data_IF_403407592990
#
_entry.id   IF_403407592990
#
_cell.length_a   1.000
_cell.length_b   1.000
_cell.length_c   1.000
_cell.angle_alpha   90.00
_cell.angle_beta   90.00
_cell.angle_gamma   90.00
#
_symmetry.space_group_name_H-M   'P 1'
#
loop_
_entity.id
_entity.type
_entity.pdbx_description
1 polymer ?
#
# COMPACT_ATOMS: atom_id res chain seq x y z
N UNK A 1 -53.07 12.67 11.33
CA UNK A 1 -52.47 11.87 12.53
C UNK A 1 -52.11 10.44 11.98
N UNK A 2 -51.31 10.11 12.04
CA UNK A 2 -49.58 10.30 13.11
C UNK A 2 -48.95 9.04 11.84
N UNK A 3 -47.91 9.96 11.36
CA UNK A 3 -46.65 9.66 12.17
C UNK A 3 -46.04 8.59 12.40
N UNK A 4 -45.14 7.59 11.58
CA UNK A 4 -43.83 7.49 11.26
C UNK A 4 -43.53 6.96 12.79
N UNK A 5 -42.71 5.97 13.13
CA UNK A 5 -40.71 5.45 12.52
C UNK A 5 -41.12 4.10 12.74
N UNK A 6 -39.66 4.02 11.49
CA UNK A 6 -39.20 3.03 11.01
C UNK A 6 -38.09 2.85 11.90
N UNK A 7 -37.46 2.11 12.81
CA UNK A 7 -36.19 2.45 13.70
C UNK A 7 -35.09 1.94 12.57
N UNK A 8 -34.57 3.03 12.66
CA UNK A 8 -32.66 3.56 12.07
C UNK A 8 -31.97 1.95 11.85
N UNK A 9 -31.38 1.80 10.96
CA UNK A 9 -30.23 1.65 11.06
C UNK A 9 -29.04 2.09 10.93
N UNK A 10 -28.41 1.73 13.16
CA UNK A 10 -27.73 2.45 12.94
C UNK A 10 -26.11 2.16 12.65
N UNK A 11 -26.18 2.69 11.64
CA UNK A 11 -24.75 2.42 10.83
C UNK A 11 -23.85 3.24 11.54
N UNK A 12 -22.61 2.86 12.45
CA UNK A 12 -21.94 3.56 13.60
C UNK A 12 -20.78 4.09 12.67
N UNK A 13 -20.54 5.54 12.76
CA UNK A 13 -19.68 5.90 12.14
C UNK A 13 -18.18 6.39 12.31
N UNK A 14 -17.94 4.91 12.63
CA UNK A 14 -16.31 4.65 13.06
C UNK A 14 -15.22 4.40 12.01
N UNK A 15 -15.45 4.00 10.94
CA UNK A 15 -15.58 3.28 9.92
C UNK A 15 -14.27 3.84 8.94
N UNK A 16 -13.97 5.09 9.26
CA UNK A 16 -12.95 6.07 8.04
C UNK A 16 -11.48 6.64 8.45
N UNK A 17 -11.75 6.17 9.86
CA UNK A 17 -10.16 6.58 10.26
C UNK A 17 -8.99 5.61 10.83
N UNK A 18 -9.29 4.35 11.40
CA UNK A 18 -9.08 3.69 11.71
C UNK A 18 -7.73 2.59 11.26
N UNK A 19 -8.02 2.93 9.50
CA UNK A 19 -7.12 1.79 8.45
C UNK A 19 -5.75 3.05 8.18
N UNK A 20 -5.09 3.56 8.75
CA UNK A 20 -4.13 4.19 7.27
C UNK A 20 -2.75 3.76 7.71
N UNK A 21 -2.03 3.63 7.19
CA UNK A 21 -0.47 3.60 6.87
C UNK A 21 0.00 4.21 8.63
N UNK A 22 1.04 3.07 8.84
CA UNK A 22 1.76 3.99 10.33
C UNK A 22 2.66 5.07 10.22
N UNK A 23 2.66 6.12 11.00
CA UNK A 23 3.32 7.33 10.86
C UNK A 23 5.01 7.10 10.27
N UNK A 24 5.83 6.20 10.99
CA UNK A 24 6.87 6.33 10.11
C UNK A 24 7.04 5.03 9.25
N UNK A 25 5.99 4.26 9.61
CA UNK A 25 6.26 3.21 7.69
C UNK A 25 6.17 3.91 6.83
N UNK A 26 5.06 5.39 6.71
CA UNK A 26 4.61 6.53 5.78
C UNK A 26 5.45 7.03 5.35
N UNK A 27 6.23 7.55 6.64
CA UNK A 27 7.95 8.36 6.14
C UNK A 27 8.87 7.59 5.44
N UNK A 28 9.32 6.28 6.07
CA UNK A 28 10.04 5.48 5.44
C UNK A 28 9.66 5.00 3.53
N UNK A 29 8.42 4.22 3.77
CA UNK A 29 7.86 4.22 2.33
C UNK A 29 8.27 5.70 1.47
N UNK A 30 7.90 6.53 1.92
CA UNK A 30 7.99 8.12 0.77
C UNK A 30 9.73 8.24 0.70
N UNK A 31 10.45 7.84 1.51
CA UNK A 31 11.93 8.18 1.42
C UNK A 31 12.55 7.64 0.38
N UNK A 32 11.85 5.98 0.15
CA UNK A 32 12.13 5.12 -0.28
C UNK A 32 11.67 5.20 -1.67
N UNK A 33 10.40 5.60 -1.90
CA UNK A 33 10.09 5.75 -3.28
C UNK A 33 11.02 7.44 -3.63
N UNK A 34 10.99 8.11 -2.80
CA UNK A 34 11.90 9.25 -3.47
C UNK A 34 13.48 8.59 -4.10
N UNK A 35 13.95 7.69 -3.65
CA UNK A 35 15.17 6.99 -3.86
C UNK A 35 14.95 6.51 -5.25
N UNK A 36 13.86 5.45 -5.19
CA UNK A 36 13.34 5.41 -6.65
C UNK A 36 13.03 5.45 -7.78
N UNK A 37 12.19 6.94 -7.41
CA UNK A 37 12.46 7.80 -8.29
C UNK A 37 13.14 8.36 -9.09
N UNK A 38 14.16 9.03 -8.11
CA UNK A 38 15.97 9.16 -8.59
C UNK A 38 16.91 7.86 -9.66
N UNK A 39 16.02 6.89 -9.27
CA UNK A 39 16.70 5.52 -10.24
C UNK A 39 16.32 5.78 -11.50
N UNK A 40 14.58 6.13 -11.17
CA UNK A 40 13.72 5.83 -12.30
C UNK A 40 14.21 7.16 -13.22
N UNK A 41 14.39 8.13 -12.49
CA UNK A 41 14.94 9.21 -13.82
C UNK A 41 16.45 9.38 -14.47
N UNK A 42 17.23 8.39 -13.41
CA UNK A 42 18.77 8.14 -13.82
C UNK A 42 18.53 7.02 -15.13
N UNK A 43 17.39 6.20 -15.21
CA UNK A 43 17.31 5.14 -16.65
C UNK A 43 17.09 5.89 -17.71
N UNK A 44 15.91 7.00 -17.22
CA UNK A 44 15.20 7.91 -18.73
C UNK A 44 16.68 8.54 -19.44
N UNK A 45 17.55 9.11 -18.51
CA UNK A 45 18.38 9.64 -18.50
C UNK A 45 19.12 8.91 -19.51
N UNK A 46 19.82 7.57 -19.42
CA UNK A 46 20.62 6.79 -20.07
C UNK A 46 19.67 6.80 -21.44
N UNK A 47 18.56 6.30 -21.60
CA UNK A 47 17.55 6.06 -22.60
C UNK A 47 18.12 7.23 -23.48
N UNK A 48 18.56 8.71 -23.26
CA UNK A 48 18.77 9.72 -24.03
C UNK A 48 20.05 9.50 -25.19
N UNK A 49 21.05 8.30 -24.70
CA UNK A 49 22.06 7.95 -25.65
C UNK A 49 21.70 6.71 -26.13
N UNK A 50 22.74 5.98 -26.44
CA UNK A 50 22.73 4.64 -27.44
C UNK A 50 23.09 3.47 -25.96
N UNK A 51 22.17 3.34 -25.09
CA UNK A 51 22.64 2.47 -24.18
C UNK A 51 22.82 0.59 -24.46
N UNK A 52 23.52 -0.18 -23.82
CA UNK A 52 23.62 -1.43 -23.77
C UNK A 52 22.51 -2.10 -23.24
N UNK A 53 21.22 -2.69 -23.99
CA UNK A 53 19.98 -3.51 -23.66
C UNK A 53 20.36 -4.11 -21.86
N UNK A 54 21.59 -4.90 -22.06
CA UNK A 54 21.66 -5.39 -20.65
C UNK A 54 21.71 -4.89 -19.53
N UNK A 55 22.03 -3.40 -19.72
CA UNK A 55 22.61 -2.96 -18.56
C UNK A 55 21.16 -1.57 -18.32
N UNK A 56 20.33 -1.55 -18.97
CA UNK A 56 18.53 -0.99 -19.22
C UNK A 56 17.94 -1.57 -18.31
N UNK A 57 18.35 -3.22 -18.68
CA UNK A 57 17.38 -4.28 -18.00
C UNK A 57 17.89 -4.33 -16.54
N UNK A 58 19.41 -4.21 -16.27
CA UNK A 58 19.87 -4.48 -14.83
C UNK A 58 18.93 -3.31 -13.92
N UNK A 59 19.05 -2.20 -14.30
CA UNK A 59 18.39 -0.91 -13.91
C UNK A 59 17.30 -0.86 -13.46
N UNK A 60 16.35 -1.11 -14.44
CA UNK A 60 15.02 -1.67 -14.44
C UNK A 60 14.65 -2.37 -13.46
N UNK A 61 15.36 -3.95 -13.37
CA UNK A 61 15.48 -4.65 -11.92
C UNK A 61 15.63 -3.85 -10.95
N UNK A 62 16.66 -2.91 -10.42
CA UNK A 62 17.14 -2.38 -9.60
C UNK A 62 15.80 -1.65 -8.71
N UNK A 63 15.38 -0.71 -10.07
CA UNK A 63 13.94 -0.48 -9.49
C UNK A 63 12.72 -1.07 -8.93
N UNK A 64 12.66 -2.35 -9.84
CA UNK A 64 11.59 -3.08 -9.27
C UNK A 64 11.64 -3.71 -7.62
N UNK A 65 12.98 -4.23 -7.58
CA UNK A 65 13.55 -4.58 -6.33
C UNK A 65 13.24 -3.58 -5.26
N UNK A 66 13.70 -2.25 -5.60
CA UNK A 66 13.31 -1.11 -4.61
C UNK A 66 11.82 -1.13 -4.02
N UNK A 67 11.09 -0.74 -5.10
CA UNK A 67 9.53 -1.34 -5.13
C UNK A 67 9.17 -2.22 -4.02
N UNK A 68 9.50 -3.12 -4.85
CA UNK A 68 9.27 -4.89 -4.03
C UNK A 68 9.35 -4.42 -2.36
N UNK A 69 10.78 -4.02 -2.12
CA UNK A 69 10.42 -3.71 -0.42
C UNK A 69 9.77 -2.39 0.15
N UNK A 70 9.71 -1.68 -0.68
CA UNK A 70 8.37 -0.42 -0.42
C UNK A 70 7.06 -1.14 0.04
N UNK A 71 6.87 -2.03 -1.28
CA UNK A 71 5.40 -2.82 -0.96
C UNK A 71 5.33 -3.88 0.44
N UNK A 72 6.67 -4.64 0.55
CA UNK A 72 6.56 -5.27 1.55
C UNK A 72 6.81 -4.69 3.22
N UNK A 73 7.34 -3.24 2.94
CA UNK A 73 7.26 -2.55 4.23
C UNK A 73 5.78 -2.13 4.50
N UNK A 74 5.52 -1.57 3.42
CA UNK A 74 3.55 -1.23 3.88
C UNK A 74 2.87 -2.18 4.43
N UNK A 75 3.08 -3.37 3.83
CA UNK A 75 2.27 -4.91 4.19
C UNK A 75 2.81 -5.11 5.33
N UNK A 76 3.88 -5.34 5.73
CA UNK A 76 4.10 -5.39 7.47
C UNK A 76 3.82 -4.39 8.05
N UNK A 77 3.64 -3.08 8.17
CA UNK A 77 2.91 -2.17 8.83
C UNK A 77 1.39 -2.47 8.91
N UNK A 78 0.90 -2.56 8.01
CA UNK A 78 -0.89 -3.49 8.02
C UNK A 78 -0.71 -4.34 8.77
N UNK A 79 -0.42 -5.37 8.28
CA UNK A 79 0.06 -6.66 9.46
C UNK A 79 -0.06 -6.20 10.78
N UNK A 80 0.93 -5.57 10.99
CA UNK A 80 1.43 -5.27 12.42
C UNK A 80 0.26 -4.66 13.15
N UNK A 81 -0.66 -3.22 12.77
CA UNK A 81 -1.22 -2.50 13.38
C UNK A 81 -2.66 -2.77 12.97
N UNK A 82 -3.23 -3.71 11.90
CA UNK A 82 -4.42 -3.70 11.79
C UNK A 82 -5.13 -4.92 11.52
N UNK A 83 -4.36 -6.01 11.23
CA UNK A 83 -4.74 -7.44 11.14
C UNK A 83 -4.36 -8.31 12.74
N UNK A 84 -3.90 -7.70 13.49
CA UNK A 84 -3.64 -7.75 15.05
C UNK A 84 -4.59 -7.55 15.79
N UNK A 85 -5.92 -7.05 15.52
CA UNK A 85 -6.53 -6.54 16.60
C UNK A 85 -7.80 -6.69 15.31
N UNK A 86 -7.39 -7.22 14.26
CA UNK A 86 -9.35 -7.36 13.28
C UNK A 86 -9.73 -8.37 14.10
N UNK A 87 -9.63 -9.33 14.65
CA UNK A 87 -10.32 -10.27 14.92
C UNK A 87 -11.70 -9.84 16.24
N UNK A 88 -10.43 -8.82 17.06
CA UNK A 88 -11.75 -7.80 18.15
C UNK A 88 -12.53 -7.35 17.84
N UNK A 89 -11.95 -6.40 16.66
CA UNK A 89 -13.05 -5.47 15.68
C UNK A 89 -13.84 -5.96 14.51
N UNK A 90 -13.96 -7.45 14.59
CA UNK A 90 -15.18 -8.22 13.90
C UNK A 90 -14.97 -7.61 12.20
N UNK A 91 -13.77 -7.24 11.78
CA UNK A 91 -13.51 -6.56 10.45
C UNK A 91 -12.26 -7.81 10.28
N UNK A 92 -12.12 -9.39 10.65
CA UNK A 92 -10.85 -9.53 10.23
C UNK A 92 -11.05 -10.27 8.71
N UNK A 93 -12.60 -10.87 8.24
CA UNK A 93 -12.72 -11.67 7.06
C UNK A 93 -12.55 -10.66 6.15
N UNK A 94 -12.78 -9.19 5.98
CA UNK A 94 -12.89 -8.73 5.32
C UNK A 94 -11.59 -7.56 4.62
N UNK A 95 -10.60 -7.56 5.72
CA UNK A 95 -9.25 -7.50 5.62
C UNK A 95 -8.29 -8.02 5.59
N UNK A 96 -8.00 -9.30 5.67
CA UNK A 96 -7.92 -10.36 4.93
C UNK A 96 -8.42 -10.56 3.12
N UNK A 97 -9.81 -10.49 2.68
CA UNK A 97 -10.24 -10.76 1.24
C UNK A 97 -9.25 -8.88 0.84
N UNK A 98 -9.46 -8.13 1.58
CA UNK A 98 -9.05 -7.15 0.83
C UNK A 98 -7.36 -7.28 0.56
N UNK A 99 -6.48 -7.49 1.40
CA UNK A 99 -5.32 -7.82 0.91
C UNK A 99 -4.88 -9.08 -0.06
N UNK A 100 -5.97 -9.96 0.35
CA UNK A 100 -5.67 -11.24 -1.08
C UNK A 100 -6.06 -10.55 -2.07
N UNK A 101 -6.80 -9.57 -2.39
CA UNK A 101 -7.13 -9.06 -3.77
C UNK A 101 -5.75 -8.36 -4.14
N UNK A 102 -5.30 -7.60 -3.30
CA UNK A 102 -3.94 -6.64 -3.83
C UNK A 102 -2.78 -7.58 -4.22
N UNK A 103 -2.70 -8.94 -3.42
CA UNK A 103 -1.80 -9.63 -3.82
C UNK A 103 -1.32 -10.19 -5.14
N UNK A 104 -2.36 -9.98 -5.49
CA UNK A 104 -2.87 -10.82 -7.33
C UNK A 104 -2.33 -10.40 -8.08
N UNK A 105 -1.71 -9.14 -7.52
CA UNK A 105 -0.64 -7.90 -8.76
C UNK A 105 0.64 -7.90 -8.72
N UNK A 106 1.24 -9.42 -8.08
CA UNK A 106 2.38 -9.80 -8.50
C UNK A 106 2.73 -10.60 -9.58
#
# INVERSE_FOLDING_TARGET
>A
MSRADAQGANVNPITEHTLHLEPRAREDARNRLLSAKGHLEGILKMLEGEPYCVDVLKQIKAVQGALDKVGDLVLKSHLEHHVASAAQRGDADKLVAELMEVLKYR
#
